data_IF_044862902460
#
_entry.id   IF_044862902460
#
_cell.length_a   1.000
_cell.length_b   1.000
_cell.length_c   1.000
_cell.angle_alpha   90.00
_cell.angle_beta   90.00
_cell.angle_gamma   90.00
#
_symmetry.space_group_name_H-M   'P 1'
#
loop_
_entity.id
_entity.type
_entity.pdbx_description
1 polymer ?
#
# COMPACT_ATOMS: atom_id res chain seq x y z
N UNK A 1 -9.07 8.68 15.70
CA UNK A 1 -8.82 8.73 14.09
C UNK A 1 -9.49 8.14 13.13
N UNK A 2 -9.77 8.53 12.48
CA UNK A 2 -10.79 8.55 11.10
C UNK A 2 -10.20 6.53 10.39
N UNK A 3 -9.18 6.16 11.10
CA UNK A 3 -9.20 4.52 10.59
C UNK A 3 -8.33 4.92 9.02
N UNK A 4 -8.23 5.86 8.42
CA UNK A 4 -7.42 6.20 6.87
C UNK A 4 -5.85 5.85 7.25
N UNK A 5 -5.63 4.79 5.92
CA UNK A 5 -3.86 5.04 5.91
C UNK A 5 -3.45 5.59 4.95
N UNK A 6 -2.82 6.95 5.27
CA UNK A 6 -2.07 7.54 4.51
C UNK A 6 -0.69 7.15 3.72
N UNK A 7 -0.36 7.63 2.86
CA UNK A 7 0.86 7.15 1.93
C UNK A 7 1.39 8.55 1.60
N UNK A 8 2.74 8.74 1.27
CA UNK A 8 3.40 10.05 0.78
C UNK A 8 4.49 9.85 -0.39
N UNK A 9 4.95 10.45 -1.38
CA UNK A 9 6.13 10.30 -2.07
C UNK A 9 6.59 11.68 -2.47
N UNK A 10 7.95 11.48 -2.49
CA UNK A 10 8.51 13.24 -3.38
C UNK A 10 8.61 12.84 -4.93
N UNK A 11 7.55 11.84 -5.38
CA UNK A 11 7.60 11.89 -7.14
C UNK A 11 6.36 11.21 -6.99
N UNK A 12 5.68 12.23 -7.84
CA UNK A 12 3.92 11.74 -8.08
C UNK A 12 4.16 10.65 -8.91
N UNK A 13 4.93 10.95 -9.74
CA UNK A 13 5.05 9.88 -11.33
C UNK A 13 5.47 8.91 -10.90
N UNK A 14 6.04 8.92 -9.58
CA UNK A 14 6.88 7.19 -9.01
C UNK A 14 5.73 6.30 -8.52
N UNK A 15 6.29 4.55 -9.33
CA UNK A 15 5.80 3.77 -9.25
C UNK A 15 4.93 2.80 -8.09
N UNK A 16 4.09 2.49 -7.95
CA UNK A 16 3.80 2.21 -6.76
C UNK A 16 4.73 1.57 -5.05
N UNK A 17 6.09 0.91 -5.74
CA UNK A 17 6.93 1.50 -4.65
C UNK A 17 7.38 2.67 -4.51
N UNK A 18 7.05 3.46 -4.57
CA UNK A 18 7.92 5.22 -4.65
C UNK A 18 7.15 5.46 -3.37
N UNK A 19 5.69 4.81 -2.88
CA UNK A 19 5.40 5.40 -2.22
C UNK A 19 4.83 4.87 -0.54
N UNK A 20 5.44 5.70 0.73
CA UNK A 20 5.84 5.31 1.42
C UNK A 20 4.77 5.52 2.64
N UNK A 21 4.06 4.59 3.58
CA UNK A 21 3.44 4.22 4.36
C UNK A 21 3.22 5.89 5.57
N UNK A 22 2.93 6.54 5.61
CA UNK A 22 2.79 7.60 6.85
C UNK A 22 2.55 6.25 8.30
N UNK A 23 3.72 6.91 9.10
CA UNK A 23 3.12 6.15 10.41
C UNK A 23 2.17 7.43 11.41
N UNK A 24 0.86 6.90 11.53
CA UNK A 24 0.51 7.62 12.75
C UNK A 24 0.69 8.35 14.13
N UNK A 25 1.93 7.84 14.05
CA UNK A 25 2.75 8.88 15.48
C UNK A 25 2.67 10.17 15.24
N UNK A 26 2.84 10.37 13.90
CA UNK A 26 3.30 11.84 13.74
C UNK A 26 1.50 12.50 13.74
N UNK A 27 1.62 13.80 14.16
CA UNK A 27 0.66 14.20 14.86
C UNK A 27 -0.18 15.12 13.44
N UNK A 28 -1.46 14.40 12.76
CA UNK A 28 -2.32 14.78 11.44
C UNK A 28 -3.64 15.63 12.24
N UNK A 29 -3.57 16.74 12.47
CA UNK A 29 -4.40 17.86 12.46
C UNK A 29 -5.52 18.00 11.44
N UNK A 30 -6.78 18.01 11.78
CA UNK A 30 -7.69 18.61 10.95
C UNK A 30 -7.80 20.33 10.17
N UNK A 31 -8.27 21.18 9.51
CA UNK A 31 -7.68 22.25 9.14
C UNK A 31 -8.69 22.71 7.89
N UNK A 32 -9.56 23.65 7.72
CA UNK A 32 -10.48 24.25 6.72
C UNK A 32 -10.30 23.94 5.71
N UNK A 33 -8.48 24.13 5.03
CA UNK A 33 -8.14 24.35 3.92
C UNK A 33 -7.95 22.99 3.16
N UNK A 34 -7.61 21.50 4.21
CA UNK A 34 -7.71 20.04 3.70
C UNK A 34 -8.05 19.28 4.78
N UNK A 35 -9.64 19.42 5.00
CA UNK A 35 -9.78 18.83 6.16
C UNK A 35 -9.57 17.42 6.19
N UNK A 36 -9.36 16.74 7.62
CA UNK A 36 -8.77 15.51 7.69
C UNK A 36 -7.51 15.03 7.10
N UNK A 37 -6.95 15.93 6.14
CA UNK A 37 -5.32 15.62 6.01
C UNK A 37 -4.44 16.39 6.05
N UNK A 38 -4.27 17.21 6.85
CA UNK A 38 -3.12 18.37 7.32
C UNK A 38 -2.27 17.47 8.53
N UNK A 39 -1.15 17.52 7.40
CA UNK A 39 0.22 16.62 8.28
C UNK A 39 1.27 17.98 9.09
N UNK A 40 1.45 17.82 10.06
CA UNK A 40 2.26 19.03 10.58
C UNK A 40 3.68 18.32 10.82
N UNK A 41 3.53 17.05 11.50
CA UNK A 41 5.06 16.60 11.21
C UNK A 41 4.99 15.10 10.98
N UNK A 42 5.81 14.59 10.39
CA UNK A 42 5.91 12.67 10.30
C UNK A 42 7.28 12.57 10.08
N UNK A 43 7.51 11.40 10.29
CA UNK A 43 9.06 10.57 10.40
C UNK A 43 8.80 9.53 9.36
N UNK A 44 9.80 9.40 8.47
CA UNK A 44 10.30 8.20 7.82
C UNK A 44 11.39 7.48 8.23
N UNK A 45 11.04 6.30 8.69
CA UNK A 45 12.60 5.24 8.01
C UNK A 45 13.26 5.60 7.26
N UNK A 46 14.70 5.73 7.22
CA UNK A 46 15.48 5.81 8.65
C UNK A 46 15.64 7.22 8.14
N UNK A 47 14.79 8.06 9.29
CA UNK A 47 15.14 9.59 10.27
C UNK A 47 14.99 10.53 9.05
N UNK A 48 14.02 10.62 7.63
CA UNK A 48 13.53 12.12 7.98
C UNK A 48 12.57 12.92 8.58
N UNK A 49 12.55 13.65 9.17
CA UNK A 49 11.39 14.35 9.94
C UNK A 49 11.28 15.67 9.22
N UNK A 50 10.04 15.62 8.76
CA UNK A 50 9.08 16.53 7.90
C UNK A 50 8.42 17.40 8.46
N UNK A 51 8.34 18.43 8.25
CA UNK A 51 7.24 19.79 8.61
C UNK A 51 7.00 19.65 7.64
N UNK A 52 5.43 19.62 7.30
CA UNK A 52 4.75 20.08 6.33
C UNK A 52 3.93 20.80 6.15
N UNK A 53 3.27 21.74 4.66
CA UNK A 53 2.16 22.30 4.97
C UNK A 53 1.57 22.03 3.59
N UNK A 54 0.08 21.79 3.97
CA UNK A 54 -0.39 21.82 2.71
C UNK A 54 -0.82 22.79 1.86
N UNK A 55 -0.80 22.78 0.61
CA UNK A 55 -0.49 23.95 -0.30
C UNK A 55 -1.71 24.17 -1.64
N UNK A 56 -2.33 22.47 -2.22
CA UNK A 56 -3.30 22.41 -3.39
C UNK A 56 -3.49 21.69 -3.25
N UNK A 57 -4.74 20.51 -3.46
CA UNK A 57 -5.03 19.65 -4.23
C UNK A 57 -4.31 19.20 -5.38
N UNK A 58 -4.07 18.38 -6.04
CA UNK A 58 -3.32 18.29 -7.54
C UNK A 58 -4.16 18.26 -8.17
N UNK A 59 -4.14 19.05 -9.56
CA UNK A 59 -4.72 19.75 -10.36
C UNK A 59 -5.67 18.45 -11.12
N UNK A 60 -4.62 17.22 -11.75
CA UNK A 60 -4.88 16.23 -12.31
C UNK A 60 -5.33 15.32 -11.45
N UNK A 61 -5.35 14.99 -10.06
CA UNK A 61 -5.81 14.16 -9.13
C UNK A 61 -6.35 14.60 -7.42
N UNK A 62 -7.84 14.46 -7.83
CA UNK A 62 -8.33 15.11 -6.79
C UNK A 62 -8.32 14.17 -5.05
N UNK A 63 -7.76 13.29 -5.34
CA UNK A 63 -7.26 12.34 -4.40
C UNK A 63 -6.03 12.25 -3.90
N UNK A 64 -4.74 13.15 -4.70
CA UNK A 64 -3.58 13.48 -4.26
C UNK A 64 -3.46 14.83 -3.63
N UNK A 65 -3.27 15.30 -2.35
CA UNK A 65 -2.87 16.67 -1.73
C UNK A 65 -1.44 17.11 -2.09
N UNK A 66 -1.31 18.02 -2.20
CA UNK A 66 0.67 18.30 -2.59
C UNK A 66 0.40 19.41 -1.17
N UNK A 67 1.99 19.12 -0.59
CA UNK A 67 2.66 19.68 0.76
C UNK A 67 4.09 20.47 0.18
N UNK A 68 4.07 21.24 0.61
CA UNK A 68 5.68 21.80 1.09
C UNK A 68 6.28 21.65 2.13
N UNK A 69 7.49 20.76 1.84
CA UNK A 69 7.79 20.04 3.41
C UNK A 69 9.14 20.63 3.60
N UNK A 70 9.17 21.08 4.82
CA UNK A 70 10.86 21.68 5.66
C UNK A 70 11.31 20.21 6.38
N UNK A 71 12.63 20.32 6.17
CA UNK A 71 13.53 19.21 6.53
C UNK A 71 13.77 19.41 8.31
N UNK A 72 13.47 19.13 8.94
CA UNK A 72 13.80 19.35 10.66
C UNK A 72 15.10 18.90 10.93
N UNK A 73 16.18 19.41 11.39
CA UNK A 73 17.43 19.14 12.04
C UNK A 73 17.09 19.21 13.54
N UNK A 74 16.94 18.23 14.47
CA UNK A 74 16.67 18.38 15.58
C UNK A 74 17.63 18.89 16.79
N UNK A 75 18.97 18.69 16.31
CA UNK A 75 20.53 19.27 17.23
C UNK A 75 20.35 20.61 16.88
N UNK A 76 20.17 21.29 15.88
CA UNK A 76 20.16 22.49 15.04
C UNK A 76 18.63 23.42 15.69
N UNK A 77 17.40 22.84 15.54
CA UNK A 77 16.00 23.52 15.50
C UNK A 77 16.13 25.23 13.91
N UNK A 78 17.12 24.13 13.05
CA UNK A 78 16.94 24.29 11.65
C UNK A 78 16.31 23.91 10.70
N UNK A 79 15.16 24.80 9.77
CA UNK A 79 14.43 23.58 8.60
C UNK A 79 15.31 24.32 7.76
N UNK A 80 15.31 22.96 6.20
CA UNK A 80 15.63 23.43 5.13
C UNK A 80 14.68 22.94 4.22
N UNK A 81 14.31 24.19 3.15
CA UNK A 81 13.73 23.41 2.19
C UNK A 81 13.75 22.17 1.60
N UNK A 82 13.08 21.43 1.39
CA UNK A 82 12.69 19.81 0.82
C UNK A 82 11.70 19.76 -0.36
N UNK A 83 11.20 20.58 -0.71
CA UNK A 83 10.21 20.80 -1.63
C UNK A 83 8.54 20.03 -1.47
N UNK A 84 8.31 19.36 -2.95
CA UNK A 84 6.49 19.43 -3.01
C UNK A 84 7.07 17.86 -2.27
N UNK A 85 5.96 17.49 -1.38
CA UNK A 85 5.41 16.05 -1.17
C UNK A 85 3.91 16.24 -1.61
N UNK A 86 3.84 14.53 -2.34
CA UNK A 86 2.39 14.21 -2.47
C UNK A 86 1.83 13.06 -1.36
N UNK A 87 0.68 13.43 -1.01
CA UNK A 87 0.13 13.10 0.27
C UNK A 87 -1.14 12.13 -0.46
N UNK A 88 -1.50 10.67 -0.56
CA UNK A 88 -2.72 10.54 -0.66
C UNK A 88 -2.92 9.45 0.33
N UNK A 89 -4.65 8.88 0.15
CA UNK A 89 -4.79 7.94 0.75
C UNK A 89 -4.37 6.30 0.46
N UNK A 90 -4.14 5.17 1.17
CA UNK A 90 -3.25 4.55 0.60
C UNK A 90 -4.67 3.71 -0.26
N UNK A 91 -4.54 3.23 -1.48
CA UNK A 91 -5.91 2.51 -2.30
C UNK A 91 -6.06 1.48 -1.36
N UNK A 92 -7.74 1.06 -2.01
CA UNK A 92 -8.38 0.08 -1.13
C UNK A 92 -8.32 -1.11 -1.46
N UNK A 93 -8.30 -1.91 -0.24
CA UNK A 93 -7.23 -3.62 -0.89
C UNK A 93 -7.92 -3.95 -2.14
N UNK A 94 -6.78 -4.87 -2.34
CA UNK A 94 -7.75 -5.80 -3.69
C UNK A 94 -8.11 -6.98 -3.32
N UNK A 95 -9.31 -7.27 -3.72
CA UNK A 95 -10.15 -8.51 -2.84
C UNK A 95 -10.19 -9.34 -3.84
N UNK A 96 -10.04 -10.45 -3.41
CA UNK A 96 -9.26 -11.78 -4.35
C UNK A 96 -10.33 -13.25 -4.14
N UNK A 97 -11.09 -13.96 -4.87
CA UNK A 97 -11.65 -15.36 -3.70
C UNK A 97 -11.04 -16.18 -4.66
N UNK A 98 -10.92 -17.19 -3.40
CA UNK A 98 -9.70 -18.16 -4.19
C UNK A 98 -11.06 -19.71 -3.79
N UNK A 99 -10.86 -20.13 -5.05
CA UNK A 99 -11.80 -21.83 -4.91
C UNK A 99 -10.94 -22.66 -4.80
N UNK A 100 -10.94 -23.98 -4.17
CA UNK A 100 -10.53 -24.64 -3.82
C UNK A 100 -11.15 -26.24 -4.51
N UNK A 101 -10.63 -26.98 -5.65
CA UNK A 101 -11.19 -28.34 -5.71
C UNK A 101 -9.96 -29.35 -5.61
N UNK A 102 -10.83 -30.24 -4.92
CA UNK A 102 -10.32 -31.51 -4.66
C UNK A 102 -9.64 -32.26 -5.94
N UNK A 103 -8.60 -32.63 -6.18
CA UNK A 103 -8.16 -33.50 -7.37
C UNK A 103 -7.54 -34.97 -6.63
N UNK A 104 -7.50 -35.77 -7.29
CA UNK A 104 -6.31 -37.47 -7.01
C UNK A 104 -5.24 -37.26 -6.11
N UNK A 105 -4.97 -38.18 -5.35
CA UNK A 105 -3.94 -38.63 -4.45
C UNK A 105 -4.10 -37.05 -2.92
N UNK A 106 -5.02 -37.42 -2.90
CA UNK A 106 -5.17 -35.93 -1.39
C UNK A 106 -4.56 -34.92 -1.46
N UNK A 107 -4.35 -34.43 -3.30
CA UNK A 107 -4.22 -33.04 -3.59
C UNK A 107 -5.53 -32.14 -3.98
N UNK A 108 -4.98 -30.60 -3.85
CA UNK A 108 -6.01 -29.83 -4.09
C UNK A 108 -5.93 -28.44 -5.60
N UNK A 109 -6.58 -28.38 -6.22
CA UNK A 109 -6.21 -27.24 -6.94
C UNK A 109 -6.67 -25.80 -6.21
N UNK A 110 -6.48 -24.84 -6.79
CA UNK A 110 -6.66 -23.01 -6.19
C UNK A 110 -6.61 -22.54 -7.31
N UNK A 111 -7.51 -21.88 -7.74
CA UNK A 111 -8.25 -20.41 -8.36
C UNK A 111 -8.18 -19.43 -7.28
N UNK A 112 -7.83 -18.08 -7.77
CA UNK A 112 -8.21 -17.03 -7.48
C UNK A 112 -8.30 -16.56 -8.50
N UNK A 113 -9.52 -15.60 -7.80
CA UNK A 113 -9.94 -14.37 -9.42
C UNK A 113 -10.27 -13.30 -8.85
N UNK A 114 -10.31 -12.22 -9.45
CA UNK A 114 -10.73 -11.13 -8.91
C UNK A 114 -11.87 -10.86 -8.92
N UNK A 115 -12.81 -9.42 -7.80
CA UNK A 115 -14.35 -9.15 -7.75
C UNK A 115 -14.73 -9.19 -9.72
N UNK A 116 -13.78 -9.16 -10.18
CA UNK A 116 -14.41 -8.18 -11.51
C UNK A 116 -14.38 -9.61 -12.10
N UNK A 117 -14.21 -10.96 -11.86
CA UNK A 117 -14.14 -12.04 -12.53
C UNK A 117 -12.72 -12.41 -13.36
N UNK A 118 -11.65 -12.00 -13.60
CA UNK A 118 -10.60 -12.20 -13.41
C UNK A 118 -9.86 -12.65 -13.15
N UNK A 119 -9.08 -14.07 -13.98
CA UNK A 119 -7.84 -15.16 -13.04
C UNK A 119 -6.93 -14.28 -13.23
N UNK A 120 -6.93 -14.51 -11.65
CA UNK A 120 -5.53 -14.07 -10.95
C UNK A 120 -4.18 -14.95 -10.90
N UNK A 121 -4.59 -16.24 -10.35
CA UNK A 121 -3.31 -17.03 -9.95
C UNK A 121 -4.39 -18.34 -10.30
N UNK A 122 -3.45 -19.47 -10.70
CA UNK A 122 -3.55 -21.22 -10.72
C UNK A 122 -3.14 -21.97 -10.07
N UNK A 123 -2.92 -22.52 -9.09
CA UNK A 123 -1.98 -23.15 -8.49
C UNK A 123 -2.81 -25.00 -8.52
N UNK A 124 -1.43 -25.88 -8.75
CA UNK A 124 -2.72 -27.47 -9.06
C UNK A 124 -1.73 -28.19 -8.40
N UNK A 125 -2.68 -29.19 -7.79
CA UNK A 125 -1.69 -30.58 -7.19
C UNK A 125 -1.10 -29.84 -5.61
N UNK A 126 -1.53 -28.80 -4.95
CA UNK A 126 -0.77 -28.82 -3.69
C UNK A 126 -1.76 -29.68 -2.66
N UNK A 127 -0.91 -29.79 -1.46
CA UNK A 127 -0.57 -30.60 -0.49
C UNK A 127 -1.01 -29.94 0.75
N UNK A 128 -2.10 -29.94 0.92
CA UNK A 128 -2.65 -29.31 2.61
C UNK A 128 -2.08 -28.11 2.82
N UNK A 129 -3.00 -26.95 1.80
CA UNK A 129 -2.80 -25.78 1.88
C UNK A 129 -2.85 -24.83 2.81
N UNK A 130 -1.94 -23.86 3.68
CA UNK A 130 -2.62 -22.77 4.68
C UNK A 130 -3.13 -21.98 3.87
N UNK A 131 -4.09 -21.35 4.14
CA UNK A 131 -5.08 -20.41 3.82
C UNK A 131 -4.16 -18.66 3.69
N UNK A 132 -2.84 -18.72 5.08
CA UNK A 132 -2.01 -17.95 5.40
C UNK A 132 -1.10 -17.85 3.95
N UNK A 133 -0.74 -18.99 3.72
CA UNK A 133 0.11 -19.09 2.34
C UNK A 133 -0.50 -18.82 0.95
N UNK A 134 -1.41 -19.37 1.01
CA UNK A 134 -2.74 -18.94 -0.26
C UNK A 134 -2.88 -17.79 -0.31
N UNK A 135 -3.20 -17.40 0.47
CA UNK A 135 -3.33 -14.89 0.74
C UNK A 135 -2.19 -15.10 0.36
N UNK A 136 -1.17 -15.12 0.37
CA UNK A 136 0.62 -14.33 0.39
C UNK A 136 0.84 -14.69 -1.10
N UNK A 137 0.59 -15.72 -1.65
CA UNK A 137 0.60 -16.52 -3.34
C UNK A 137 -0.29 -15.33 -3.94
N UNK A 138 -1.49 -15.26 -3.49
CA UNK A 138 -2.27 -14.21 -4.17
C UNK A 138 -1.54 -13.05 -3.91
N UNK A 139 -1.64 -12.44 -3.59
CA UNK A 139 -0.87 -11.11 -3.20
C UNK A 139 0.91 -10.94 -3.95
N UNK A 140 1.57 -11.54 -4.00
CA UNK A 140 2.67 -12.12 -4.90
C UNK A 140 2.16 -12.02 -6.30
N UNK A 141 0.82 -12.63 -6.76
CA UNK A 141 0.68 -12.61 -8.08
C UNK A 141 -0.25 -11.05 -8.14
N UNK A 142 -0.60 -10.59 -7.75
CA UNK A 142 -1.21 -9.52 -7.79
C UNK A 142 0.18 -8.47 -7.95
N UNK A 143 1.04 -8.10 -7.27
CA UNK A 143 1.98 -7.52 -7.82
C UNK A 143 2.67 -7.72 -8.76
N UNK A 144 3.10 -8.88 -9.12
CA UNK A 144 4.29 -8.86 -10.14
C UNK A 144 3.16 -9.10 -11.86
N UNK A 145 2.25 -9.04 -11.55
CA UNK A 145 0.83 -8.70 -12.36
C UNK A 145 1.09 -6.92 -12.77
N UNK A 146 1.14 -6.05 -11.84
CA UNK A 146 1.22 -4.73 -11.88
C UNK A 146 -0.20 -4.22 -11.52
N UNK A 147 -0.89 -5.62 -10.84
CA UNK A 147 -2.63 -5.22 -10.16
C UNK A 147 -2.18 -4.21 -9.13
N UNK A 148 -1.74 -4.04 -8.25
CA UNK A 148 -1.09 -3.24 -7.16
C UNK A 148 -1.20 -1.73 -7.67
N UNK A 149 -1.89 -1.05 -7.04
CA UNK A 149 -1.12 0.55 -7.00
C UNK A 149 -0.52 1.55 -6.52
N UNK A 150 -0.16 0.77 -5.26
CA UNK A 150 0.97 0.75 -3.73
C UNK A 150 1.11 0.02 -3.23
N UNK A 151 2.26 -0.27 -2.67
CA UNK A 151 3.19 -1.11 -1.95
C UNK A 151 2.40 -1.69 -0.74
N UNK A 152 1.88 -0.27 -0.25
CA UNK A 152 0.79 -0.67 1.00
C UNK A 152 -0.32 -0.79 1.11
N UNK A 153 -0.78 -1.39 -0.04
CA UNK A 153 -2.28 -1.24 -1.16
C UNK A 153 -2.51 -2.96 -0.33
N UNK A 154 -3.56 -3.61 0.69
CA UNK A 154 -3.65 -4.75 1.06
C UNK A 154 -3.97 -6.05 0.18
N UNK A 155 -3.91 -7.04 -0.11
CA UNK A 155 -4.95 -7.77 -0.76
C UNK A 155 -5.54 -8.79 0.62
N UNK A 156 -6.70 -8.80 0.26
CA UNK A 156 -7.53 -9.31 0.96
C UNK A 156 -8.33 -10.80 -0.05
N UNK A 157 -7.61 -11.75 0.86
CA UNK A 157 -8.22 -13.48 0.10
C UNK A 157 -9.12 -13.86 0.73
N UNK A 158 -10.40 -13.99 0.24
CA UNK A 158 -11.53 -14.96 0.30
C UNK A 158 -12.05 -16.29 -0.20
N UNK A 159 -11.86 -17.25 1.34
CA UNK A 159 -11.44 -18.34 1.27
C UNK A 159 -12.95 -18.92 1.97
N UNK A 160 -14.05 -19.40 1.90
CA UNK A 160 -15.17 -20.48 2.12
C UNK A 160 -15.87 -19.00 3.44
N UNK A 161 -16.11 -17.90 3.24
CA UNK A 161 -16.38 -16.64 4.17
C UNK A 161 -15.29 -16.26 5.16
N UNK A 162 -14.29 -16.91 4.92
CA UNK A 162 -13.18 -16.43 5.55
C UNK A 162 -12.20 -15.43 4.98
N UNK A 163 -11.45 -13.97 5.34
CA UNK A 163 -11.21 -13.44 4.85
C UNK A 163 -9.78 -13.35 5.55
N UNK A 164 -8.92 -13.32 4.72
CA UNK A 164 -7.03 -13.21 4.94
C UNK A 164 -6.60 -12.16 4.48
N UNK A 165 -6.32 -11.46 4.93
CA UNK A 165 -5.48 -9.82 4.70
C UNK A 165 -4.11 -9.59 4.84
N UNK A 166 -3.38 -9.46 3.49
CA UNK A 166 -1.66 -9.75 3.32
C UNK A 166 -1.26 -8.21 2.78
N UNK A 167 -0.49 -7.69 3.51
CA UNK A 167 0.04 -6.61 2.59
C UNK A 167 2.05 -6.76 2.58
N UNK A 168 2.16 -7.30 1.51
CA UNK A 168 3.79 -7.27 1.05
C UNK A 168 4.67 -6.49 1.98
N UNK A 169 5.16 -7.00 2.50
CA UNK A 169 6.67 -6.74 2.98
C UNK A 169 7.59 -6.17 1.85
N UNK A 170 8.34 -4.96 2.03
CA UNK A 170 9.53 -4.31 1.57
C UNK A 170 10.64 -5.46 0.66
N UNK A 171 11.26 -6.76 1.89
CA UNK A 171 11.90 -7.53 0.85
C UNK A 171 10.86 -8.75 -0.48
N UNK A 172 9.95 -8.59 -0.08
CA UNK A 172 8.68 -9.33 -0.79
C UNK A 172 8.65 -8.58 -2.44
N UNK A 173 8.55 -6.80 -1.96
CA UNK A 173 7.93 -6.53 -2.69
C UNK A 173 8.93 -5.87 -4.16
N UNK A 174 10.17 -5.72 -3.20
CA UNK A 174 11.52 -5.79 -3.74
C UNK A 174 11.84 -6.79 -4.88
N UNK A 175 12.46 -8.00 -4.38
CA UNK A 175 12.13 -9.38 -5.25
C UNK A 175 11.60 -9.16 -6.24
N UNK A 176 10.10 -8.81 -6.38
CA UNK A 176 9.22 -9.05 -7.95
C UNK A 176 9.84 -7.95 -8.08
N UNK A 177 9.93 -6.46 -8.12
CA UNK A 177 9.84 -5.85 -9.09
C UNK A 177 11.58 -5.22 -9.31
N UNK A 178 12.47 -5.98 -8.93
CA UNK A 178 14.18 -5.72 -9.09
C UNK A 178 14.07 -6.54 -10.17
N UNK A 179 13.00 -7.41 -11.03
CA UNK A 179 13.04 -8.28 -12.06
C UNK A 179 12.45 -7.96 -13.03
N UNK A 180 11.54 -6.70 -13.25
CA UNK A 180 11.15 -6.42 -14.13
C UNK A 180 11.55 -5.19 -14.93
#
# INVERSE_FOLDING_TARGET
MDGRRLEWSRCLEGGPGSWSLIDSDGAAFTTEAAPRWHLLFFSTEPVERLQCRFVRWHPADAQVAVFEAEELDHDAWISYPAGEVYVREVPSPLVVTCSLTPVPHNAVDAVFTTVAGGELLRITGMSNPEMKELATSAALAAAAQGRLRSRNQAVCTALDGQLVTVVLSHDMWDMLTAQS
#
